data_IF_989991509412
#
_entry.id   IF_989991509412
#
_cell.length_a   1.000
_cell.length_b   1.000
_cell.length_c   1.000
_cell.angle_alpha   90.00
_cell.angle_beta   90.00
_cell.angle_gamma   90.00
#
_symmetry.space_group_name_H-M   'P 1'
#
loop_
_entity.id
_entity.type
_entity.pdbx_description
1 polymer ?
#
# COMPACT_ATOMS: atom_id res chain seq x y z
N UNK A 1 -19.75 0.28 6.90
CA UNK A 1 -18.37 0.99 6.12
C UNK A 1 -17.35 0.32 6.50
N UNK A 2 -16.58 0.09 5.01
CA UNK A 2 -15.08 0.26 5.25
C UNK A 2 -13.89 0.80 4.99
N UNK A 3 -13.79 2.04 5.12
CA UNK A 3 -13.03 2.80 4.59
C UNK A 3 -12.15 3.43 5.24
N UNK A 4 -10.37 3.32 4.83
CA UNK A 4 -9.47 3.57 5.33
C UNK A 4 -8.60 5.08 4.77
N UNK A 5 -8.34 5.58 5.04
CA UNK A 5 -7.38 6.76 4.87
C UNK A 5 -5.79 7.36 5.62
N UNK A 6 -4.89 6.77 5.17
CA UNK A 6 -3.93 6.67 5.96
C UNK A 6 -2.74 7.60 5.68
N UNK A 7 -1.82 8.26 6.35
CA UNK A 7 -0.79 9.51 5.78
C UNK A 7 0.62 8.44 6.32
N UNK A 8 1.32 8.16 5.83
CA UNK A 8 2.71 7.32 6.58
C UNK A 8 3.85 7.29 4.95
N UNK A 9 4.98 6.95 5.65
CA UNK A 9 5.68 6.62 4.73
C UNK A 9 6.08 5.73 4.44
N UNK A 10 6.59 5.27 2.68
CA UNK A 10 6.88 4.07 2.69
C UNK A 10 7.94 3.58 3.35
N UNK A 11 8.10 2.23 3.35
CA UNK A 11 9.46 1.29 4.56
C UNK A 11 10.69 1.09 3.44
N UNK A 12 9.91 0.71 2.34
CA UNK A 12 11.11 -0.17 1.13
C UNK A 12 10.16 -0.15 0.04
N UNK A 13 10.97 -0.20 -0.70
CA UNK A 13 10.86 -0.21 -2.36
C UNK A 13 9.43 -0.67 -2.61
N UNK A 14 8.56 -0.46 -3.40
CA UNK A 14 7.59 -1.05 -3.75
C UNK A 14 7.69 -2.53 -4.41
N UNK A 15 6.99 -3.45 -4.61
CA UNK A 15 7.66 -4.60 -5.23
C UNK A 15 6.14 -4.72 -5.89
N UNK A 16 6.54 -5.05 -7.38
CA UNK A 16 5.34 -5.17 -8.13
C UNK A 16 5.30 -6.95 -8.86
N UNK A 17 4.29 -7.54 -8.91
CA UNK A 17 3.92 -8.70 -9.73
C UNK A 17 2.92 -8.39 -10.40
N UNK A 18 2.29 -9.71 -10.97
CA UNK A 18 1.86 -9.79 -12.02
C UNK A 18 0.65 -11.04 -11.84
N UNK A 19 -0.46 -10.57 -12.08
CA UNK A 19 -1.68 -11.48 -11.99
C UNK A 19 -1.54 -12.76 -13.35
N UNK A 20 -2.03 -14.10 -13.43
CA UNK A 20 -2.11 -14.86 -14.54
C UNK A 20 -2.81 -14.29 -15.74
N UNK A 21 -3.50 -13.46 -15.30
CA UNK A 21 -4.15 -12.38 -16.35
C UNK A 21 -3.31 -11.29 -16.67
N UNK A 22 -2.52 -11.37 -16.21
CA UNK A 22 -1.28 -10.02 -16.74
C UNK A 22 -1.97 -8.88 -16.06
N UNK A 23 -2.64 -8.40 -14.65
CA UNK A 23 -3.06 -7.39 -13.90
C UNK A 23 -1.63 -7.57 -12.96
N UNK A 24 -1.46 -5.80 -13.37
CA UNK A 24 -0.04 -5.44 -11.97
C UNK A 24 -0.75 -5.20 -10.59
N UNK A 25 -0.06 -5.85 -10.04
CA UNK A 25 -0.26 -5.77 -8.26
C UNK A 25 0.83 -4.82 -7.74
N UNK A 26 0.54 -4.05 -7.05
CA UNK A 26 1.61 -3.33 -6.07
C UNK A 26 1.89 -3.65 -4.96
N UNK A 27 2.36 -3.81 -4.26
CA UNK A 27 2.68 -3.77 -2.47
C UNK A 27 4.09 -3.19 -1.97
N UNK A 28 3.25 -2.40 -1.08
CA UNK A 28 4.59 -1.68 -0.18
C UNK A 28 4.32 -1.62 1.66
N UNK A 29 5.42 -1.65 2.29
CA UNK A 29 4.83 -1.76 3.77
C UNK A 29 4.59 -0.30 4.57
N UNK A 30 3.61 0.15 4.61
CA UNK A 30 3.57 1.84 5.10
C UNK A 30 3.68 1.95 6.29
N UNK A 31 4.68 2.61 6.70
CA UNK A 31 4.70 3.30 8.46
C UNK A 31 4.13 4.49 8.73
N UNK A 32 3.20 4.34 9.46
CA UNK A 32 1.96 5.04 9.99
C UNK A 32 2.91 5.59 11.34
N UNK A 33 3.10 7.13 11.24
CA UNK A 33 4.00 7.92 12.47
C UNK A 33 2.91 7.85 13.41
N UNK A 34 1.47 8.45 13.41
CA UNK A 34 1.00 8.92 14.53
C UNK A 34 0.66 7.60 15.23
N UNK A 35 0.29 6.74 14.62
CA UNK A 35 -0.25 5.32 15.60
C UNK A 35 0.95 4.33 15.67
N UNK A 36 2.08 5.14 15.01
CA UNK A 36 3.84 4.11 15.60
C UNK A 36 3.47 2.41 15.03
N UNK A 37 2.98 2.11 13.72
CA UNK A 37 2.94 1.36 13.33
C UNK A 37 2.58 1.07 11.63
N UNK A 38 2.88 -0.65 11.69
CA UNK A 38 3.04 -1.21 9.82
C UNK A 38 2.23 -1.37 9.41
N UNK A 39 1.67 -0.93 8.16
CA UNK A 39 0.29 -1.71 7.31
C UNK A 39 1.31 -2.16 5.74
N UNK A 40 0.66 -3.06 5.33
CA UNK A 40 1.05 -3.30 4.03
C UNK A 40 -0.25 -2.84 3.02
N UNK A 41 -0.14 -2.47 2.27
CA UNK A 41 -0.72 -1.65 1.23
C UNK A 41 -0.61 -2.35 -0.62
N UNK A 42 -2.30 -3.09 -0.43
CA UNK A 42 -1.61 -3.39 -2.13
C UNK A 42 -2.61 -2.77 -2.85
N UNK A 43 -2.03 -2.30 -4.06
CA UNK A 43 -2.82 -1.16 -4.80
C UNK A 43 -2.49 -2.28 -6.50
N UNK A 44 -3.94 -2.00 -7.58
CA UNK A 44 -3.96 -3.08 -8.20
C UNK A 44 -4.52 -1.78 -9.60
N UNK A 45 -3.51 -1.73 -10.44
CA UNK A 45 -3.71 -0.68 -11.75
C UNK A 45 -2.52 -0.66 -12.18
N UNK A 46 -2.27 0.87 -12.87
CA UNK A 46 -1.68 1.04 -13.55
C UNK A 46 -1.52 2.93 -13.09
N UNK A 47 -0.74 3.17 -11.99
CA UNK A 47 -0.55 4.69 -11.94
C UNK A 47 0.99 5.15 -12.40
N UNK A 48 1.40 5.35 -13.94
CA UNK A 48 2.67 5.83 -13.58
C UNK A 48 3.51 6.62 -12.89
N UNK A 49 2.81 7.08 -12.28
CA UNK A 49 3.60 8.17 -11.13
C UNK A 49 3.72 7.50 -9.58
N UNK A 50 3.66 5.97 -9.35
CA UNK A 50 3.45 5.09 -8.53
C UNK A 50 4.94 4.40 -8.64
N UNK A 51 5.36 4.22 -10.20
CA UNK A 51 6.57 3.06 -10.53
C UNK A 51 7.86 4.06 -10.15
N UNK A 52 8.21 3.07 -9.31
CA UNK A 52 10.11 3.40 -8.89
C UNK A 52 9.79 4.47 -8.06
N UNK A 53 9.13 4.95 -7.17
CA UNK A 53 9.06 5.79 -5.75
C UNK A 53 10.39 5.34 -5.41
N UNK A 54 10.54 5.92 -4.40
CA UNK A 54 11.28 5.53 -3.21
C UNK A 54 11.48 5.64 -2.31
N UNK A 55 11.37 5.17 -1.20
CA UNK A 55 11.77 4.53 0.08
C UNK A 55 11.84 5.62 1.12
N UNK A 56 11.17 5.93 1.67
CA UNK A 56 10.72 7.18 2.94
C UNK A 56 10.17 7.80 1.96
N UNK A 57 9.63 8.13 1.16
CA UNK A 57 8.50 9.14 0.53
C UNK A 57 7.39 8.95 1.33
N UNK A 58 6.31 9.87 1.45
CA UNK A 58 5.00 9.99 2.42
C UNK A 58 4.03 10.36 1.23
N UNK A 59 3.05 9.16 1.64
CA UNK A 59 1.94 9.44 1.14
C UNK A 59 0.59 8.92 1.51
N UNK A 60 -0.09 9.66 1.15
CA UNK A 60 -1.91 9.20 2.08
C UNK A 60 -2.27 8.30 1.21
N UNK A 61 -2.76 7.36 1.30
CA UNK A 61 -3.52 6.50 0.71
C UNK A 61 -4.84 6.16 1.37
N UNK A 62 -5.83 5.96 0.04
CA UNK A 62 -7.05 5.58 0.28
C UNK A 62 -8.02 4.27 0.02
N UNK A 63 -8.35 3.24 0.92
CA UNK A 63 -9.34 2.23 0.45
C UNK A 63 -9.96 1.75 1.36
N UNK A 64 -9.66 0.22 1.41
CA UNK A 64 -10.40 -0.67 2.37
C UNK A 64 -9.62 -1.31 3.11
N UNK A 65 -10.07 -1.80 4.18
CA UNK A 65 -8.92 -3.20 4.70
C UNK A 65 -9.20 -4.01 4.44
N UNK A 66 -8.78 -5.05 4.43
CA UNK A 66 -8.83 -6.49 4.05
C UNK A 66 -7.89 -7.72 5.50
N UNK A 67 -8.55 -8.87 5.13
CA UNK A 67 -7.82 -9.95 5.61
C UNK A 67 -7.21 -10.47 4.78
N UNK A 68 -5.72 -10.58 5.48
CA UNK A 68 -5.39 -11.78 4.39
C UNK A 68 -4.38 -12.82 5.28
N UNK A 69 -4.31 -13.61 4.80
CA UNK A 69 -3.55 -14.82 5.56
C UNK A 69 -2.39 -15.07 5.02
N UNK A 70 -1.52 -15.26 6.43
CA UNK A 70 -0.06 -14.98 6.13
C UNK A 70 0.36 -16.61 6.93
N UNK A 71 0.36 -17.53 6.68
CA UNK A 71 1.02 -18.65 7.17
C UNK A 71 -0.45 -19.07 8.08
N UNK A 72 -0.38 -18.93 9.14
CA UNK A 72 -1.59 -19.65 10.21
C UNK A 72 -1.78 -18.30 10.96
N UNK A 73 -1.49 -16.69 10.37
CA UNK A 73 -1.79 -16.18 11.14
C UNK A 73 -2.90 -15.10 10.09
N UNK A 74 -4.20 -14.47 10.99
CA UNK A 74 -4.84 -13.28 9.56
C UNK A 74 -4.26 -12.05 10.22
N UNK A 75 -3.98 -11.34 8.92
CA UNK A 75 -3.05 -10.18 8.71
C UNK A 75 -4.20 -9.28 7.80
N UNK A 76 -4.32 -7.75 8.61
CA UNK A 76 -4.99 -6.84 8.07
C UNK A 76 -3.92 -6.04 7.45
N UNK A 77 -4.92 -6.07 5.65
CA UNK A 77 -3.81 -5.16 5.03
C UNK A 77 -4.94 -4.17 4.07
N UNK A 78 -4.68 -2.94 3.57
CA UNK A 78 -5.06 -1.94 3.34
C UNK A 78 -5.44 -2.46 1.23
N UNK A 79 -6.28 -2.51 0.94
CA UNK A 79 -6.32 -2.75 -0.66
C UNK A 79 -6.79 -0.97 -1.26
N UNK A 80 -5.76 -0.50 -1.88
CA UNK A 80 -5.94 0.95 -2.01
C UNK A 80 -6.67 0.95 -3.20
N UNK A 81 -7.48 2.17 -3.34
CA UNK A 81 -7.97 2.49 -4.24
C UNK A 81 -7.84 3.97 -5.22
N UNK A 82 -6.77 4.40 -4.44
CA UNK A 82 -5.72 5.94 -4.55
C UNK A 82 -4.63 6.18 -4.01
N UNK A 83 -3.87 6.43 -4.42
CA UNK A 83 -2.68 6.85 -3.47
C UNK A 83 -2.44 7.84 -3.94
N UNK A 84 -1.61 8.93 -2.83
CA UNK A 84 -1.49 9.85 -3.06
C UNK A 84 0.19 10.20 -3.02
N UNK A 85 0.68 10.75 -3.84
CA UNK A 85 2.42 10.97 -3.32
C UNK A 85 2.50 12.40 -2.99
N UNK A 86 2.93 12.61 -1.90
CA UNK A 86 2.92 13.74 -1.29
C UNK A 86 5.03 14.49 -1.39
N UNK A 87 4.66 15.57 -1.77
CA UNK A 87 5.96 16.21 -1.89
C UNK A 87 6.38 17.05 -0.24
N UNK A 88 7.65 16.69 -0.20
CA UNK A 88 8.25 17.34 1.10
C UNK A 88 9.23 18.60 0.71
#
# INVERSE_FOLDING_TARGET
>A
MNRVFLTGRVQSQPDTAYTPRGQRIVTFPLWIEDGKFGIEVIFSGVQPADVGRKNGEKVTVMGTLVKAKERTREVLKVRASKIIWMEE
#
